data_IF_171504069431
#
_entry.id   IF_171504069431
#
_cell.length_a   1.000
_cell.length_b   1.000
_cell.length_c   1.000
_cell.angle_alpha   90.00
_cell.angle_beta   90.00
_cell.angle_gamma   90.00
#
_symmetry.space_group_name_H-M   'P 1'
#
loop_
_entity.id
_entity.type
_entity.pdbx_description
1 polymer ?
#
# COMPACT_ATOMS: atom_id res chain seq x y z
N UNK A 1 -9.28 -25.15 22.34
CA UNK A 1 -8.31 -24.06 21.32
C UNK A 1 -8.88 -22.91 22.65
N UNK A 2 -8.59 -22.40 22.97
CA UNK A 2 -8.93 -20.60 23.75
C UNK A 2 -8.50 -19.83 22.58
N UNK A 3 -9.25 -18.14 22.56
CA UNK A 3 -9.22 -17.16 22.03
C UNK A 3 -7.38 -16.69 22.21
N UNK A 4 -6.60 -15.68 21.61
CA UNK A 4 -5.23 -15.23 21.74
C UNK A 4 -5.78 -13.95 20.88
N UNK A 5 -4.82 -12.87 21.70
CA UNK A 5 -4.73 -11.77 21.19
C UNK A 5 -3.05 -11.75 20.82
N UNK A 6 -2.96 -11.20 19.54
CA UNK A 6 -1.78 -10.89 18.79
C UNK A 6 -1.80 -9.35 18.54
N UNK A 7 -1.05 -8.69 19.11
CA UNK A 7 -0.78 -6.96 18.50
C UNK A 7 0.44 -6.97 18.19
N UNK A 8 0.01 -6.61 16.84
CA UNK A 8 1.29 -6.20 15.96
C UNK A 8 1.51 -4.64 16.13
N UNK A 9 2.65 -4.45 16.52
CA UNK A 9 3.49 -3.01 16.31
C UNK A 9 4.01 -3.14 14.76
N UNK A 10 3.78 -1.99 14.59
CA UNK A 10 3.83 -1.22 12.81
C UNK A 10 4.17 0.31 13.09
N UNK A 11 4.49 1.05 12.01
CA UNK A 11 4.54 2.27 12.34
C UNK A 11 4.30 2.74 10.33
N UNK A 12 3.20 3.39 10.17
CA UNK A 12 3.08 4.55 9.10
C UNK A 12 3.57 5.73 8.50
N UNK A 13 4.54 5.07 7.84
CA UNK A 13 5.75 6.15 7.41
C UNK A 13 4.88 7.36 6.38
N UNK A 14 3.72 7.33 5.82
CA UNK A 14 3.19 7.92 5.01
C UNK A 14 1.99 8.59 5.98
N UNK A 15 0.89 10.01 5.12
CA UNK A 15 0.27 10.56 5.86
C UNK A 15 -1.33 9.76 6.33
N UNK A 16 -2.11 10.11 7.03
CA UNK A 16 -3.06 9.28 7.21
C UNK A 16 -4.03 9.45 5.89
N UNK A 17 -4.01 10.88 5.36
CA UNK A 17 -4.84 10.80 3.95
C UNK A 17 -3.89 11.52 3.11
N UNK A 18 -4.08 11.43 1.96
CA UNK A 18 -4.01 12.73 1.12
C UNK A 18 -4.46 14.35 1.26
N UNK A 19 -5.26 14.49 1.73
CA UNK A 19 -5.34 16.03 2.97
C UNK A 19 -4.96 16.15 4.45
N UNK A 20 -3.60 14.60 4.21
CA UNK A 20 -3.72 15.27 6.27
C UNK A 20 -2.04 15.70 5.95
N UNK A 21 -1.40 16.73 6.92
CA UNK A 21 -0.09 16.72 7.10
C UNK A 21 0.53 16.56 8.34
N UNK A 22 0.87 15.40 8.66
CA UNK A 22 1.61 14.35 9.99
C UNK A 22 2.80 15.44 10.21
N UNK A 23 3.81 15.64 9.32
CA UNK A 23 4.81 16.31 9.87
C UNK A 23 4.62 17.49 10.50
N UNK A 24 3.20 17.84 11.24
CA UNK A 24 2.77 18.91 12.47
C UNK A 24 2.71 18.28 13.52
N UNK A 25 2.49 17.14 13.79
CA UNK A 25 2.43 16.52 14.83
C UNK A 25 3.44 15.39 15.32
N UNK A 26 4.14 14.88 14.29
CA UNK A 26 5.60 13.77 14.42
C UNK A 26 6.52 14.38 13.80
N UNK A 27 7.57 13.96 14.46
CA UNK A 27 8.68 14.39 14.13
C UNK A 27 9.23 13.54 13.33
N UNK A 28 9.93 14.59 12.32
CA UNK A 28 10.46 13.83 10.85
C UNK A 28 11.57 13.00 11.01
N UNK A 29 12.58 12.72 12.02
CA UNK A 29 13.70 12.45 12.34
C UNK A 29 13.15 10.91 12.89
N UNK A 30 11.63 10.79 13.62
CA UNK A 30 11.26 9.81 13.67
C UNK A 30 10.11 8.84 12.86
N UNK A 31 9.64 9.88 11.96
CA UNK A 31 9.48 9.09 10.54
C UNK A 31 10.85 8.56 10.21
N UNK A 32 11.92 9.29 9.46
CA UNK A 32 12.92 8.70 8.81
C UNK A 32 13.69 7.61 9.71
N UNK A 33 13.94 7.67 10.76
CA UNK A 33 14.31 6.53 11.65
C UNK A 33 13.52 5.10 11.08
N UNK A 34 11.52 5.28 11.47
CA UNK A 34 11.15 3.98 11.05
C UNK A 34 11.75 3.58 9.47
N UNK A 35 11.43 4.80 8.30
CA UNK A 35 11.23 4.77 7.26
C UNK A 35 12.59 3.93 6.53
N UNK A 36 13.89 4.56 7.16
CA UNK A 36 15.26 3.73 7.04
C UNK A 36 15.53 2.73 7.88
N UNK A 37 16.02 2.54 9.48
CA UNK A 37 16.09 1.92 10.03
C UNK A 37 15.52 0.39 10.46
N UNK A 38 13.98 0.62 10.72
CA UNK A 38 12.77 -0.30 10.77
C UNK A 38 12.20 -0.65 9.77
N UNK A 39 12.86 -0.53 8.57
CA UNK A 39 12.10 -1.15 6.97
C UNK A 39 11.69 -2.40 7.10
N UNK A 40 11.04 -3.16 6.99
CA UNK A 40 10.62 -5.01 7.18
C UNK A 40 11.23 -5.27 5.91
N UNK A 41 10.82 -4.99 4.99
CA UNK A 41 11.43 -5.08 3.47
C UNK A 41 12.56 -5.02 3.44
N UNK A 42 13.68 -4.02 3.72
CA UNK A 42 15.22 -4.48 4.27
C UNK A 42 15.35 -5.23 4.75
N UNK A 43 14.88 -5.45 5.97
CA UNK A 43 14.86 -6.09 7.05
C UNK A 43 14.96 -7.90 6.84
N UNK A 44 13.95 -8.35 6.05
CA UNK A 44 13.44 -9.15 5.63
C UNK A 44 14.69 -9.76 3.99
N UNK A 45 15.09 -8.78 3.43
CA UNK A 45 15.51 -8.33 2.42
C UNK A 45 17.02 -9.08 2.80
N UNK A 46 17.43 -8.40 3.52
CA UNK A 46 19.04 -8.73 4.34
C UNK A 46 18.97 -10.23 4.82
N UNK A 47 18.17 -10.91 5.64
CA UNK A 47 17.54 -12.23 6.07
C UNK A 47 17.43 -13.06 4.99
N UNK A 48 17.11 -13.27 3.82
CA UNK A 48 17.13 -14.16 2.53
C UNK A 48 18.62 -14.02 2.22
N UNK A 49 19.18 -13.03 1.97
CA UNK A 49 20.32 -12.96 1.40
C UNK A 49 21.28 -13.63 2.29
N UNK A 50 21.35 -13.69 3.47
CA UNK A 50 22.46 -14.04 4.00
C UNK A 50 22.03 -15.58 4.40
N UNK A 51 20.97 -15.84 3.48
CA UNK A 51 20.93 -17.41 3.27
C UNK A 51 20.74 -18.21 2.05
N UNK A 52 21.06 -17.23 1.35
CA UNK A 52 21.76 -17.29 -0.32
C UNK A 52 20.47 -17.72 -0.98
N UNK A 53 19.22 -17.92 -0.29
CA UNK A 53 18.04 -17.50 -0.95
C UNK A 53 17.45 -16.38 -1.82
N UNK A 54 18.05 -15.03 -2.34
CA UNK A 54 18.01 -13.89 -2.86
C UNK A 54 19.18 -13.16 -3.18
N UNK A 55 19.36 -12.65 -4.59
CA UNK A 55 20.24 -11.61 -5.28
C UNK A 55 19.79 -10.49 -5.64
N UNK A 56 20.54 -10.20 -6.05
CA UNK A 56 20.72 -8.57 -6.48
C UNK A 56 19.59 -8.67 -8.12
N UNK A 57 20.00 -9.69 -8.89
CA UNK A 57 19.31 -10.28 -9.96
C UNK A 57 17.97 -10.60 -9.73
N UNK A 58 17.49 -10.96 -8.98
CA UNK A 58 16.64 -11.50 -8.80
C UNK A 58 15.54 -10.52 -8.43
N UNK A 59 15.99 -9.48 -7.64
CA UNK A 59 15.21 -8.38 -6.95
C UNK A 59 15.18 -7.52 -8.29
N UNK A 60 16.30 -7.76 -9.37
CA UNK A 60 15.68 -6.69 -10.51
C UNK A 60 14.99 -6.79 -11.38
N UNK A 61 15.13 -8.45 -11.61
CA UNK A 61 13.45 -8.92 -12.09
C UNK A 61 12.61 -8.92 -11.59
N UNK A 62 12.63 -9.36 -10.07
CA UNK A 62 11.07 -9.24 -9.70
C UNK A 62 10.48 -7.27 -9.39
N UNK A 63 11.43 -6.33 -9.17
CA UNK A 63 10.68 -5.10 -9.25
C UNK A 63 10.32 -4.20 -11.03
N UNK A 64 11.01 -4.87 -11.95
CA UNK A 64 10.68 -4.71 -12.92
C UNK A 64 9.53 -5.49 -13.55
N UNK A 65 9.50 -6.68 -13.49
CA UNK A 65 8.36 -6.81 -13.34
C UNK A 65 6.57 -6.49 -12.88
N UNK A 66 7.23 -6.21 -11.91
CA UNK A 66 5.60 -5.50 -10.87
C UNK A 66 5.90 -4.06 -11.65
N UNK A 67 6.57 -3.34 -11.56
CA UNK A 67 6.51 -1.88 -12.48
C UNK A 67 6.07 -1.76 -13.23
N UNK A 68 6.29 -3.20 -14.38
CA UNK A 68 5.00 -3.35 -15.58
C UNK A 68 3.71 -3.50 -15.55
N UNK A 69 3.42 -4.49 -14.69
CA UNK A 69 2.33 -4.95 -14.17
C UNK A 69 1.26 -3.61 -13.50
N UNK A 70 2.14 -2.89 -12.70
CA UNK A 70 1.45 -1.57 -12.01
C UNK A 70 0.95 -0.71 -13.28
N UNK A 71 2.09 -0.20 -14.05
CA UNK A 71 1.38 0.40 -15.27
C UNK A 71 0.43 -0.35 -16.31
N UNK A 72 0.61 -1.53 -16.68
CA UNK A 72 -0.24 -1.96 -17.50
C UNK A 72 -1.97 -1.88 -16.69
N UNK A 73 -1.83 -2.25 -15.75
CA UNK A 73 -3.01 -1.46 -15.13
C UNK A 73 -3.22 -0.19 -14.66
N UNK A 74 -2.24 0.52 -14.50
CA UNK A 74 -2.95 2.30 -14.34
C UNK A 74 -3.22 2.66 -16.01
N UNK A 75 -3.06 2.13 -17.08
CA UNK A 75 -3.43 2.58 -18.32
C UNK A 75 -4.87 2.26 -18.04
N UNK A 76 -5.63 1.22 -18.35
CA UNK A 76 -6.96 0.77 -17.93
C UNK A 76 -7.73 1.95 -16.73
N UNK A 77 -7.28 2.02 -16.04
CA UNK A 77 -8.04 2.87 -14.92
C UNK A 77 -8.01 4.06 -15.20
N UNK A 78 -6.83 4.55 -16.08
CA UNK A 78 -6.60 6.22 -16.74
C UNK A 78 -7.54 6.26 -17.62
N UNK A 79 -7.72 5.33 -18.50
CA UNK A 79 -8.44 5.41 -20.01
C UNK A 79 -9.84 5.28 -19.27
N UNK A 80 -10.42 4.16 -18.86
CA UNK A 80 -11.91 4.32 -18.13
C UNK A 80 -12.13 5.62 -17.30
N UNK A 81 -11.76 6.05 -16.52
CA UNK A 81 -11.31 7.30 -16.30
C UNK A 81 -11.78 8.82 -16.56
N UNK A 82 -11.03 8.25 -17.94
CA UNK A 82 -11.39 9.83 -19.16
C UNK A 82 -12.79 9.68 -20.19
N UNK A 83 -13.40 8.87 -19.69
CA UNK A 83 -14.67 8.39 -20.81
C UNK A 83 -16.20 8.19 -19.63
N UNK A 84 -15.89 8.92 -18.35
CA UNK A 84 -16.92 8.71 -17.51
C UNK A 84 -17.30 10.12 -17.38
N UNK A 85 -17.60 10.95 -18.31
CA UNK A 85 -19.22 11.89 -18.01
C UNK A 85 -19.99 11.51 -18.91
N UNK A 86 -20.98 10.83 -18.81
CA UNK A 86 -22.14 10.09 -19.35
C UNK A 86 -23.43 10.42 -18.31
N UNK A 87 -24.29 11.46 -18.47
CA UNK A 87 -25.02 11.97 -17.16
C UNK A 87 -26.41 10.86 -17.52
N UNK A 88 -26.27 9.67 -16.76
CA UNK A 88 -27.39 8.55 -17.14
C UNK A 88 -27.89 8.35 -15.38
N UNK A 89 -29.24 8.72 -15.32
CA UNK A 89 -30.17 8.26 -14.09
C UNK A 89 -29.77 7.42 -13.49
N UNK A 90 -29.31 7.39 -11.97
CA UNK A 90 -29.82 6.56 -11.27
C UNK A 90 -30.91 6.27 -10.73
N UNK A 91 -31.51 5.01 -11.05
CA UNK A 91 -32.69 4.54 -10.49
C UNK A 91 -32.24 4.47 -8.94
N UNK A 92 -33.37 5.16 -8.37
CA UNK A 92 -33.39 4.56 -6.85
C UNK A 92 -33.80 3.34 -6.64
N UNK A 93 -33.07 2.40 -5.86
CA UNK A 93 -34.20 1.37 -5.17
C UNK A 93 -34.41 1.68 -4.07
N UNK A 94 -34.79 2.05 -3.18
CA UNK A 94 -35.60 2.03 -2.12
C UNK A 94 -35.64 0.66 -1.56
N UNK A 95 -35.02 0.59 -0.52
CA UNK A 95 -34.96 -0.87 0.53
C UNK A 95 -35.86 -0.39 1.48
N UNK A 96 -36.88 -0.82 1.54
CA UNK A 96 -38.01 -0.52 3.04
C UNK A 96 -37.74 -1.23 4.18
N UNK A 97 -37.82 -0.16 4.82
CA UNK A 97 -37.57 -0.87 6.70
C UNK A 97 -38.08 -2.38 6.74
N UNK A 98 -37.25 -3.32 7.45
CA UNK A 98 -37.05 -4.38 8.34
C UNK A 98 -37.97 -4.11 9.50
N UNK A 99 -38.69 -4.71 9.91
CA UNK A 99 -39.61 -4.75 11.02
C UNK A 99 -39.06 -3.84 12.08
#
# INVERSE_FOLDING_TARGET
>A
QKPVLVEALTYRVGHHSTSDDSTKYRPVDEIEHWKMAKNPVTRFRKWIEMNGWWSDEHESEVRNRIKKEVNNYNIPCILFGLFYVKPMCWNVTYFGPFQ
#
